data_IF_510859633195
#
_entry.id   IF_510859633195
#
_cell.length_a   1.000
_cell.length_b   1.000
_cell.length_c   1.000
_cell.angle_alpha   90.00
_cell.angle_beta   90.00
_cell.angle_gamma   90.00
#
_symmetry.space_group_name_H-M   'P 1'
#
loop_
_entity.id
_entity.type
_entity.pdbx_description
1 polymer ?
#
# COMPACT_ATOMS: atom_id res chain seq x y z
N UNK A 1 6.87 5.53 5.76
CA UNK A 1 8.28 5.18 5.56
C UNK A 1 9.30 6.21 5.40
N UNK A 2 10.12 7.01 5.21
CA UNK A 2 10.82 7.85 5.17
C UNK A 2 11.59 8.35 6.62
N UNK A 3 10.72 8.07 8.03
CA UNK A 3 10.94 8.52 9.58
C UNK A 3 11.32 6.94 9.31
N UNK A 4 10.77 5.39 9.13
CA UNK A 4 11.06 4.43 9.61
C UNK A 4 12.20 4.15 8.95
N UNK A 5 12.38 4.44 7.42
CA UNK A 5 14.16 3.72 7.08
C UNK A 5 15.00 4.80 7.32
N UNK A 6 14.77 6.11 7.99
CA UNK A 6 16.10 7.19 8.06
C UNK A 6 16.40 7.34 6.23
N UNK A 7 15.56 7.30 5.37
CA UNK A 7 15.77 7.65 4.20
C UNK A 7 14.36 8.61 3.14
N UNK A 8 14.86 9.85 3.24
CA UNK A 8 13.87 10.56 2.58
C UNK A 8 13.39 10.35 1.56
N UNK A 9 12.03 10.26 0.70
CA UNK A 9 11.63 10.18 -0.68
C UNK A 9 12.29 11.45 -1.27
N UNK A 10 13.27 10.64 -2.26
CA UNK A 10 14.35 11.41 -3.18
C UNK A 10 13.54 12.23 -3.98
N UNK A 11 12.36 12.18 -4.66
CA UNK A 11 11.58 12.82 -5.63
C UNK A 11 11.13 14.37 -5.07
N UNK A 12 11.04 15.32 -5.74
CA UNK A 12 10.49 16.52 -5.10
C UNK A 12 8.92 16.75 -5.15
N UNK A 13 7.93 15.79 -5.49
CA UNK A 13 6.64 15.48 -5.76
C UNK A 13 6.64 14.01 -6.08
N UNK A 14 5.08 13.65 -5.50
CA UNK A 14 4.56 12.23 -5.44
C UNK A 14 3.11 12.62 -5.81
N UNK A 15 2.59 12.30 -7.43
CA UNK A 15 1.33 12.29 -7.87
C UNK A 15 0.40 11.49 -7.63
N UNK A 16 -0.55 11.14 -7.42
CA UNK A 16 -1.76 9.83 -7.49
C UNK A 16 -2.79 10.27 -8.61
N UNK A 17 -3.20 9.17 -9.55
CA UNK A 17 -3.83 9.27 -10.08
C UNK A 17 -4.89 7.96 -10.65
N UNK A 18 -6.28 8.54 -10.58
CA UNK A 18 -7.62 7.45 -10.56
C UNK A 18 -7.56 6.93 -12.33
N UNK A 19 -7.61 6.06 -12.53
CA UNK A 19 -8.81 5.88 -14.03
C UNK A 19 -9.54 4.71 -14.07
N UNK A 20 -10.46 4.99 -14.75
CA UNK A 20 -12.12 4.43 -14.77
C UNK A 20 -11.48 3.15 -14.66
N UNK A 21 -10.45 2.42 -15.75
CA UNK A 21 -10.66 1.02 -16.21
C UNK A 21 -9.08 0.88 -16.16
N UNK A 22 -8.27 0.36 -15.12
CA UNK A 22 -7.20 -0.16 -14.95
C UNK A 22 -7.38 -1.90 -15.15
N UNK A 23 -6.05 -2.54 -15.66
CA UNK A 23 -6.14 -3.96 -15.28
C UNK A 23 -5.74 -4.57 -13.84
N UNK A 24 -5.21 -3.97 -13.56
CA UNK A 24 -4.14 -3.84 -12.26
C UNK A 24 -4.89 -3.00 -11.34
N UNK A 25 -4.60 -3.65 -10.01
CA UNK A 25 -5.87 -2.63 -9.08
C UNK A 25 -4.98 -1.09 -8.98
N UNK A 26 -3.45 -1.44 -8.69
CA UNK A 26 -2.96 -0.27 -8.83
C UNK A 26 -1.31 -0.72 -9.00
N UNK A 27 -0.58 0.78 -9.54
CA UNK A 27 0.81 0.48 -9.94
C UNK A 27 1.73 1.74 -9.53
N UNK A 28 2.97 1.65 -9.19
CA UNK A 28 3.73 2.30 -8.39
C UNK A 28 4.54 2.96 -9.28
N UNK A 29 3.94 3.74 -10.28
CA UNK A 29 5.03 4.46 -11.21
C UNK A 29 5.64 5.38 -10.58
N UNK A 30 7.29 5.37 -10.12
CA UNK A 30 8.15 6.44 -9.54
C UNK A 30 7.15 7.74 -9.83
N UNK A 31 6.59 8.08 -8.21
CA UNK A 31 6.29 9.61 -8.18
C UNK A 31 4.81 10.02 -9.08
N UNK A 32 4.14 8.83 -9.80
CA UNK A 32 2.68 9.42 -10.20
C UNK A 32 2.25 7.61 -10.22
N UNK A 33 1.75 7.86 -8.77
CA UNK A 33 1.11 6.30 -8.48
C UNK A 33 -0.16 6.38 -9.20
N UNK A 34 -0.51 4.95 -9.92
CA UNK A 34 -1.60 4.93 -10.67
C UNK A 34 -2.61 3.89 -10.16
N UNK A 35 -3.71 4.31 -9.92
CA UNK A 35 -5.69 3.43 -9.45
C UNK A 35 -5.89 3.22 -9.92
N UNK A 36 -6.77 1.78 -9.97
CA UNK A 36 -7.94 2.08 -10.02
C UNK A 36 -8.65 2.78 -9.67
N UNK A 37 -9.78 3.45 -10.14
CA UNK A 37 -10.61 4.58 -9.47
C UNK A 37 -11.14 4.23 -8.14
N UNK A 38 -11.64 2.96 -8.00
CA UNK A 38 -12.18 2.46 -6.68
C UNK A 38 -11.65 2.75 -6.03
N UNK A 39 -10.06 2.97 -5.60
CA UNK A 39 -9.28 2.51 -4.88
C UNK A 39 -8.12 4.02 -4.16
N UNK A 40 -9.09 5.16 -5.21
CA UNK A 40 -8.55 6.76 -4.64
C UNK A 40 -9.91 7.65 -4.52
N UNK A 41 -11.25 7.47 -4.92
CA UNK A 41 -12.15 7.82 -4.69
C UNK A 41 -12.82 7.33 -3.72
N UNK A 42 -12.95 7.85 -2.43
CA UNK A 42 -13.57 7.93 -1.48
C UNK A 42 -14.84 8.66 -1.02
N UNK A 43 -16.40 8.06 -0.89
CA UNK A 43 -17.42 8.74 -0.44
C UNK A 43 -17.73 7.99 0.93
N UNK A 44 -17.58 9.07 2.10
CA UNK A 44 -17.97 8.63 3.38
C UNK A 44 -20.03 8.12 3.22
N UNK A 45 -20.77 8.55 2.55
CA UNK A 45 -22.02 8.86 2.55
C UNK A 45 -22.59 7.26 2.18
N UNK A 46 -21.95 6.84 1.02
CA UNK A 46 -22.04 5.56 0.41
C UNK A 46 -21.37 4.42 0.83
N UNK A 47 -20.12 4.84 0.83
CA UNK A 47 -19.15 3.26 1.09
C UNK A 47 -18.37 3.59 2.38
N UNK A 48 -19.10 1.85 2.71
CA UNK A 48 -18.39 1.20 3.65
C UNK A 48 -16.65 1.57 4.21
N UNK A 49 -16.79 1.01 5.86
CA UNK A 49 -15.58 1.37 6.64
C UNK A 49 -14.75 0.00 6.09
N UNK A 50 -14.87 -0.83 5.12
CA UNK A 50 -14.49 -2.08 4.10
C UNK A 50 -13.44 -1.29 3.03
N UNK A 51 -14.23 -0.50 2.40
CA UNK A 51 -14.12 0.36 1.18
C UNK A 51 -12.84 1.32 1.10
N UNK A 52 -12.68 2.25 2.56
CA UNK A 52 -12.17 3.17 3.36
C UNK A 52 -10.38 2.40 3.51
N UNK A 53 -11.11 1.01 3.78
CA UNK A 53 -9.93 0.09 4.74
C UNK A 53 -8.90 -0.29 2.75
N UNK A 54 -9.99 -1.19 2.20
CA UNK A 54 -9.30 -1.63 1.19
C UNK A 54 -8.29 -0.36 0.53
N UNK A 55 -9.27 1.11 -0.03
CA UNK A 55 -8.44 1.84 -0.78
C UNK A 55 -7.34 2.28 0.37
N UNK A 56 -7.25 2.35 1.62
CA UNK A 56 -5.95 3.04 2.45
C UNK A 56 -4.70 1.93 1.96
N UNK A 57 -4.95 0.80 2.00
CA UNK A 57 -4.53 -0.53 2.20
C UNK A 57 -3.06 -0.31 0.76
N UNK A 58 -4.31 -0.22 -0.23
CA UNK A 58 -3.72 -0.17 -1.81
C UNK A 58 -2.55 1.04 -1.77
N UNK A 59 -3.59 2.44 -1.28
CA UNK A 59 -2.08 3.47 -1.10
C UNK A 59 -0.84 3.06 -0.44
N UNK A 60 -1.25 2.61 0.86
CA UNK A 60 0.43 2.32 1.97
C UNK A 60 0.94 1.34 0.80
N UNK A 61 0.81 0.51 -0.06
CA UNK A 61 1.65 -0.77 -0.70
C UNK A 61 1.98 0.18 -1.22
N UNK A 62 1.60 0.40 -2.36
CA UNK A 62 2.23 1.55 -3.81
C UNK A 62 2.98 2.66 -3.37
N UNK A 63 2.98 2.93 -2.04
CA UNK A 63 3.70 4.21 -1.67
C UNK A 63 4.76 3.49 -0.74
N UNK A 64 4.59 2.47 -0.29
CA UNK A 64 5.98 1.33 -0.10
C UNK A 64 7.11 1.05 -0.92
N UNK A 65 6.33 0.94 -2.71
CA UNK A 65 7.29 0.87 -3.23
C UNK A 65 8.12 1.80 -3.85
N UNK A 66 7.89 3.11 -3.45
CA UNK A 66 8.93 4.14 -3.50
C UNK A 66 10.08 3.98 -2.98
N UNK A 67 10.07 3.59 -2.24
CA UNK A 67 11.44 2.84 -0.94
C UNK A 67 11.61 1.46 -1.76
N UNK A 68 10.86 0.99 -1.83
CA UNK A 68 11.10 -0.94 -2.55
C UNK A 68 10.80 -1.51 -3.18
N UNK A 69 11.29 -0.90 -4.41
CA UNK A 69 10.96 -1.31 -5.92
C UNK A 69 11.65 -0.13 -6.89
N UNK A 70 11.22 0.90 -6.46
CA UNK A 70 11.86 2.36 -7.17
C UNK A 70 13.27 2.76 -6.34
N UNK A 71 13.50 2.94 -5.25
CA UNK A 71 14.95 3.18 -4.72
C UNK A 71 15.67 2.25 -4.67
N UNK A 72 15.41 1.08 -4.22
CA UNK A 72 15.85 -0.45 -4.66
C UNK A 72 14.98 -1.23 -5.23
N UNK A 73 15.63 -1.84 -6.03
CA UNK A 73 14.71 -2.54 -7.40
C UNK A 73 15.36 -3.96 -7.25
N UNK A 74 14.81 -4.74 -7.23
CA UNK A 74 15.22 -6.33 -7.12
C UNK A 74 15.93 -6.37 -9.06
N UNK A 75 17.29 -6.71 -9.16
CA UNK A 75 18.22 -7.10 -10.08
C UNK A 75 17.40 -8.19 -10.99
N UNK A 76 16.63 -9.21 -10.88
CA UNK A 76 15.79 -10.05 -11.77
C UNK A 76 14.61 -10.23 -10.70
N UNK A 77 13.63 -10.78 -11.59
CA UNK A 77 12.04 -11.00 -11.39
C UNK A 77 12.01 -12.44 -10.63
N UNK A 78 13.50 -13.05 -10.21
CA UNK A 78 13.11 -14.56 -9.35
C UNK A 78 13.27 -13.54 -7.61
N UNK A 79 13.35 -12.23 -7.58
CA UNK A 79 13.54 -11.71 -6.44
C UNK A 79 12.68 -10.51 -6.14
N UNK A 80 11.36 -10.95 -6.97
CA UNK A 80 10.47 -10.06 -7.06
C UNK A 80 9.34 -9.92 -5.67
N UNK A 81 9.68 -11.11 -5.05
CA UNK A 81 9.15 -10.88 -3.55
C UNK A 81 10.27 -9.93 -2.84
N UNK A 82 11.54 -9.08 -3.11
CA UNK A 82 11.92 -7.78 -2.45
C UNK A 82 11.33 -6.51 -2.89
N UNK A 83 10.49 -6.23 -3.41
CA UNK A 83 9.38 -5.42 -4.10
C UNK A 83 7.86 -5.97 -3.20
N UNK A 84 6.88 -6.98 -3.67
CA UNK A 84 5.62 -7.10 -3.40
C UNK A 84 5.95 -7.36 -2.25
N UNK A 85 6.72 -8.28 -1.29
CA UNK A 85 6.28 -8.40 -0.03
C UNK A 85 6.70 -7.45 0.83
N UNK A 86 7.66 -6.81 0.84
CA UNK A 86 8.20 -5.77 1.07
C UNK A 86 6.74 -4.42 1.23
N UNK A 87 6.36 -4.20 0.26
CA UNK A 87 5.20 -3.40 0.25
C UNK A 87 4.11 -4.37 0.66
N UNK A 88 3.66 -5.37 0.79
CA UNK A 88 2.76 -5.92 1.52
C UNK A 88 3.17 -6.24 2.89
N UNK A 89 3.89 -6.04 3.44
CA UNK A 89 4.37 -5.85 5.01
C UNK A 89 4.48 -4.49 5.23
N UNK A 90 4.80 -3.74 4.68
CA UNK A 90 4.25 -1.90 5.16
C UNK A 90 3.00 -1.32 5.01
N UNK A 91 1.75 -1.65 3.82
CA UNK A 91 0.92 -1.40 3.63
C UNK A 91 0.44 -1.46 5.01
N UNK A 92 0.60 -2.45 5.58
CA UNK A 92 -0.06 -2.91 7.35
C UNK A 92 0.26 -2.11 8.45
N UNK A 93 1.89 -1.49 7.95
CA UNK A 93 2.22 -0.22 8.64
C UNK A 93 1.95 0.94 8.31
N UNK A 94 1.81 1.06 7.46
CA UNK A 94 1.24 2.45 6.85
C UNK A 94 -0.13 2.85 7.69
N UNK A 95 -1.01 1.64 7.19
CA UNK A 95 -2.49 1.62 8.08
C UNK A 95 -2.75 1.91 8.67
N UNK A 96 -2.01 1.14 10.19
CA UNK A 96 -1.72 1.22 11.30
C UNK A 96 -1.66 2.87 12.28
N UNK A 97 -0.47 3.46 11.28
CA UNK A 97 -0.43 4.93 11.27
C UNK A 97 -1.62 5.62 10.47
N UNK A 98 -1.66 5.59 9.41
CA UNK A 98 -2.74 6.61 8.91
C UNK A 98 -4.06 6.22 9.22
N UNK A 99 -4.48 5.02 10.15
CA UNK A 99 -6.14 5.10 10.08
C UNK A 99 -6.09 4.59 11.90
N UNK A 100 -5.25 4.92 12.29
CA UNK A 100 -5.49 4.20 14.10
C UNK A 100 -6.58 3.76 15.39
N UNK A 101 -7.53 4.59 14.37
CA UNK A 101 -8.91 4.38 14.90
C UNK A 101 -9.38 2.71 14.69
N UNK A 102 -8.72 2.36 13.08
CA UNK A 102 -9.42 1.04 12.70
C UNK A 102 -8.57 -0.06 13.02
N UNK A 103 -7.18 0.08 13.91
CA UNK A 103 -6.17 -1.02 14.65
C UNK A 103 -7.19 -2.23 14.98
N UNK A 104 -8.56 -2.07 15.72
CA UNK A 104 -8.87 -3.49 16.27
C UNK A 104 -9.75 -3.91 14.95
N UNK A 105 -9.82 -3.55 13.78
CA UNK A 105 -10.08 -4.45 12.80
C UNK A 105 -9.15 -4.53 11.59
N UNK A 106 -8.04 -3.97 11.94
CA UNK A 106 -6.84 -4.40 11.04
C UNK A 106 -6.67 -5.92 10.81
N UNK A 107 -6.79 -6.89 12.46
CA UNK A 107 -5.97 -8.02 13.00
C UNK A 107 -7.30 -9.17 12.29
N UNK A 108 -8.20 -9.00 12.02
CA UNK A 108 -9.35 -9.58 11.45
C UNK A 108 -9.33 -10.31 9.65
N UNK A 109 -8.63 -9.31 9.34
CA UNK A 109 -8.35 -9.88 7.66
C UNK A 109 -7.54 -10.59 7.02
N UNK A 110 -6.29 -10.32 7.92
CA UNK A 110 -5.09 -11.04 7.84
C UNK A 110 -5.03 -12.63 8.48
N UNK A 111 -6.13 -12.48 9.05
CA UNK A 111 -5.89 -14.05 9.47
C UNK A 111 -7.00 -15.35 8.67
N UNK A 112 -7.55 -14.57 7.81
CA UNK A 112 -8.66 -15.67 6.74
C UNK A 112 -8.11 -15.85 5.51
N UNK A 113 -6.95 -15.04 5.13
CA UNK A 113 -6.92 -15.37 3.71
C UNK A 113 -5.61 -16.33 3.63
N UNK A 114 -4.47 -15.63 4.15
CA UNK A 114 -3.15 -16.28 3.58
C UNK A 114 -2.47 -17.02 4.61
N UNK A 115 -2.69 -17.80 5.30
CA UNK A 115 -1.99 -18.95 5.61
C UNK A 115 -0.83 -18.83 6.60
N UNK A 116 -0.36 -17.24 6.60
CA UNK A 116 1.35 -16.89 6.68
C UNK A 116 1.27 -16.51 7.81
N UNK A 117 1.94 -16.52 9.22
CA UNK A 117 2.64 -16.10 10.31
C UNK A 117 2.09 -14.88 10.75
N UNK A 118 1.26 -15.24 11.28
CA UNK A 118 0.70 -14.05 12.47
C UNK A 118 2.39 -13.71 13.23
N UNK A 119 2.13 -12.13 12.92
CA UNK A 119 3.28 -11.89 13.81
C UNK A 119 2.60 -10.82 14.32
N UNK A 120 2.35 -11.55 15.65
CA UNK A 120 1.44 -9.86 16.79
C UNK A 120 2.58 -9.29 17.33
N UNK A 121 2.75 -8.36 16.83
CA UNK A 121 3.45 -7.23 17.76
C UNK A 121 1.93 -6.17 18.25
#
# INVERSE_FOLDING_TARGET
>A
MGLYTNFRYPMPKSDQLGLPEFVAGAMENYGLIIYKYQFIAFDPEIQSTYYKQAAARVMCHELAHQWFGDTVTALWWDDLFLQEGFAAFFENYGLRMALPEQIPFLVCFSSCLSGIICVDF
#
